data_IF_575524666972
#
_entry.id   IF_575524666972
#
_cell.length_a   1.000
_cell.length_b   1.000
_cell.length_c   1.000
_cell.angle_alpha   90.00
_cell.angle_beta   90.00
_cell.angle_gamma   90.00
#
_symmetry.space_group_name_H-M   'P 1'
#
loop_
_entity.id
_entity.type
_entity.pdbx_description
1 polymer ?
#
# COMPACT_ATOMS: atom_id res chain seq x y z
N UNK A 1 23.17 68.27 15.89
CA UNK A 1 23.32 68.23 14.74
C UNK A 1 22.88 66.88 14.15
N UNK A 2 21.74 66.75 13.75
CA UNK A 2 21.47 65.27 12.66
C UNK A 2 22.24 64.75 12.19
N UNK A 3 22.15 63.51 12.36
CA UNK A 3 23.02 61.93 11.72
C UNK A 3 22.48 61.71 10.55
N UNK A 4 22.12 61.45 9.24
CA UNK A 4 21.68 61.51 7.89
C UNK A 4 21.75 59.55 8.07
N UNK A 5 20.71 59.25 7.99
CA UNK A 5 20.52 57.50 7.36
C UNK A 5 21.35 57.56 6.00
N UNK A 6 22.26 56.30 5.69
CA UNK A 6 22.60 56.28 4.39
C UNK A 6 22.28 54.49 3.95
N UNK A 7 20.98 54.92 3.34
CA UNK A 7 20.21 53.34 3.03
C UNK A 7 20.84 53.33 1.11
N UNK A 8 21.77 51.92 1.23
CA UNK A 8 22.15 51.59 0.30
C UNK A 8 21.02 51.30 -0.98
N UNK A 9 20.87 52.07 -2.30
CA UNK A 9 19.63 52.22 -3.05
C UNK A 9 20.11 50.59 -3.99
N UNK A 10 18.97 49.19 -3.92
CA UNK A 10 18.88 48.58 -4.32
C UNK A 10 18.18 49.23 -6.04
N UNK A 11 19.36 48.73 -6.88
CA UNK A 11 19.41 49.20 -8.10
C UNK A 11 18.34 47.94 -8.88
N UNK A 12 16.83 48.50 -9.11
CA UNK A 12 15.92 47.45 -10.15
C UNK A 12 16.11 47.82 -11.46
N UNK A 13 16.80 46.33 -11.62
CA UNK A 13 17.20 45.59 -13.04
C UNK A 13 16.09 45.09 -14.12
N UNK A 14 15.23 46.65 -14.45
CA UNK A 14 14.00 46.19 -15.37
C UNK A 14 14.10 44.58 -16.13
N UNK A 15 12.62 44.26 -16.20
CA UNK A 15 12.40 43.92 -17.14
C UNK A 15 12.98 43.68 -18.98
N UNK A 16 13.22 42.03 -19.23
CA UNK A 16 13.69 42.16 -21.12
C UNK A 16 12.58 41.12 -21.42
N UNK A 17 11.63 41.66 -22.24
CA UNK A 17 10.58 40.60 -23.09
C UNK A 17 11.60 39.54 -24.50
N UNK A 18 11.71 38.84 -24.33
CA UNK A 18 11.31 37.92 -25.12
C UNK A 18 10.39 36.38 -25.54
N UNK A 19 8.96 36.39 -26.13
CA UNK A 19 8.97 35.05 -26.83
C UNK A 19 9.50 34.55 -28.31
N UNK A 20 9.55 33.87 -28.13
CA UNK A 20 9.91 32.78 -29.57
C UNK A 20 9.39 31.37 -29.35
N UNK A 21 8.11 30.99 -29.84
CA UNK A 21 7.56 29.25 -30.10
C UNK A 21 8.37 28.68 -31.06
N UNK A 22 8.79 27.23 -30.47
CA UNK A 22 10.05 26.27 -31.79
C UNK A 22 8.80 25.07 -31.89
N UNK A 23 8.32 25.07 -32.29
CA UNK A 23 7.35 23.53 -32.75
C UNK A 23 8.24 22.63 -32.62
N UNK A 24 8.08 21.43 -31.52
CA UNK A 24 8.91 20.00 -31.71
C UNK A 24 7.74 19.09 -31.78
N UNK A 25 6.78 19.06 -32.51
CA UNK A 25 6.07 17.65 -32.43
C UNK A 25 6.46 16.65 -32.95
N UNK A 26 7.18 16.16 -31.91
CA UNK A 26 7.62 14.22 -32.29
C UNK A 26 6.17 13.20 -32.19
N UNK A 27 5.70 12.91 -33.29
CA UNK A 27 4.31 12.08 -33.24
C UNK A 27 5.02 10.98 -32.74
N UNK A 28 4.82 10.51 -31.79
CA UNK A 28 5.34 8.98 -31.85
C UNK A 28 4.28 7.80 -33.00
N UNK A 29 4.97 7.11 -33.63
CA UNK A 29 4.53 5.65 -34.43
C UNK A 29 3.97 4.89 -34.35
N UNK A 30 2.49 4.88 -33.99
CA UNK A 30 1.93 3.63 -33.60
C UNK A 30 2.63 2.33 -33.55
N UNK A 31 2.98 1.33 -32.23
CA UNK A 31 3.33 0.17 -32.55
C UNK A 31 2.23 -0.86 -32.69
N UNK A 32 2.32 -1.80 -34.16
CA UNK A 32 1.48 -2.98 -34.61
C UNK A 32 1.13 -3.73 -32.81
N UNK A 33 -0.42 -3.85 -32.27
CA UNK A 33 -0.87 -4.24 -31.67
C UNK A 33 -0.88 -5.71 -32.56
N UNK A 34 -0.15 -6.70 -31.45
CA UNK A 34 -0.56 -8.12 -31.40
C UNK A 34 -2.31 -8.67 -31.47
N UNK A 35 -2.57 -9.29 -32.57
CA UNK A 35 -3.64 -9.81 -32.88
C UNK A 35 -4.11 -10.87 -31.83
N UNK A 36 -5.49 -10.98 -31.65
CA UNK A 36 -5.77 -12.51 -30.54
C UNK A 36 -5.43 -13.45 -31.51
N UNK A 37 -4.78 -14.34 -30.67
CA UNK A 37 -4.73 -15.89 -30.61
C UNK A 37 -5.51 -16.87 -30.84
N UNK A 38 -6.22 -17.17 -32.16
CA UNK A 38 -7.20 -18.48 -31.98
C UNK A 38 -7.20 -19.33 -31.29
N UNK A 39 -8.71 -19.43 -30.04
CA UNK A 39 -8.35 -20.59 -29.09
C UNK A 39 -8.00 -22.03 -30.06
N UNK A 40 -7.67 -23.10 -29.15
CA UNK A 40 -7.19 -24.65 -30.03
C UNK A 40 -8.37 -25.31 -29.17
N UNK A 41 -8.76 -26.12 -30.18
CA UNK A 41 -9.82 -27.11 -29.67
C UNK A 41 -9.98 -28.04 -28.78
N UNK A 42 -10.81 -28.47 -27.45
CA UNK A 42 -10.90 -29.56 -27.17
C UNK A 42 -10.49 -30.78 -27.48
N UNK A 43 -9.70 -31.47 -27.03
CA UNK A 43 -9.20 -33.00 -27.22
C UNK A 43 -10.32 -34.03 -26.50
N UNK A 44 -10.92 -34.61 -27.79
CA UNK A 44 -12.05 -35.65 -27.15
C UNK A 44 -11.10 -36.61 -26.55
N UNK A 45 -12.02 -37.38 -24.98
CA UNK A 45 -11.44 -38.09 -24.26
C UNK A 45 -12.00 -39.64 -24.67
N UNK A 46 -11.67 -40.46 -23.53
CA UNK A 46 -11.73 -41.63 -23.21
C UNK A 46 -10.90 -43.11 -24.10
N UNK A 47 -10.63 -44.18 -23.20
CA UNK A 47 -11.09 -44.41 -22.19
C UNK A 47 -10.08 -45.34 -21.53
N UNK A 48 -10.28 -45.80 -19.96
CA UNK A 48 -9.82 -46.96 -19.01
C UNK A 48 -10.44 -47.80 -19.52
N UNK A 49 -10.11 -49.37 -18.90
CA UNK A 49 -9.48 -49.73 -17.80
C UNK A 49 -8.25 -51.12 -17.49
N UNK A 50 -7.27 -51.12 -16.65
CA UNK A 50 -7.91 -51.97 -15.64
C UNK A 50 -6.70 -52.29 -14.78
N UNK A 51 -7.14 -52.32 -13.50
CA UNK A 51 -5.68 -53.09 -12.38
C UNK A 51 -5.79 -54.85 -12.58
N UNK A 52 -4.74 -55.23 -12.04
CA UNK A 52 -4.01 -55.17 -10.68
C UNK A 52 -2.42 -55.81 -10.33
N UNK A 53 -1.88 -55.07 -9.37
CA UNK A 53 -0.84 -55.66 -8.25
C UNK A 53 0.20 -56.92 -8.86
N UNK A 54 1.19 -57.16 -7.58
CA UNK A 54 1.80 -56.44 -7.02
C UNK A 54 3.39 -56.79 -6.91
N UNK A 55 3.98 -55.88 -6.34
CA UNK A 55 5.53 -56.34 -6.06
C UNK A 55 6.17 -55.88 -4.78
N UNK A 56 6.63 -56.57 -3.93
CA UNK A 56 7.43 -55.27 -3.00
C UNK A 56 9.26 -55.58 -2.95
N UNK A 57 9.54 -54.16 -2.63
CA UNK A 57 11.08 -54.54 -2.56
C UNK A 57 10.99 -52.60 -1.74
N UNK A 58 11.37 -52.68 -0.05
CA UNK A 58 12.17 -51.81 0.54
C UNK A 58 13.79 -51.63 0.07
N UNK A 59 14.40 -50.80 0.92
CA UNK A 59 14.54 -49.32 1.16
C UNK A 59 15.42 -48.63 0.37
N UNK A 60 16.21 -47.29 0.29
CA UNK A 60 16.65 -46.39 0.79
C UNK A 60 16.20 -44.93 0.04
N UNK A 61 16.05 -43.68 0.82
CA UNK A 61 16.59 -42.53 0.82
C UNK A 61 16.22 -41.20 1.48
N UNK A 62 16.77 -40.63 2.06
CA UNK A 62 15.79 -39.67 2.76
C UNK A 62 15.84 -38.34 2.04
N UNK A 63 14.23 -38.14 1.31
CA UNK A 63 13.46 -36.85 0.78
C UNK A 63 13.66 -35.95 1.94
N UNK A 64 13.94 -34.54 1.59
CA UNK A 64 13.68 -33.02 1.62
C UNK A 64 12.70 -32.96 2.04
N UNK A 65 12.23 -32.15 3.00
CA UNK A 65 10.74 -31.91 3.34
C UNK A 65 10.64 -30.68 2.94
N UNK A 66 9.59 -31.02 1.65
CA UNK A 66 8.59 -29.71 0.68
C UNK A 66 7.84 -29.07 1.88
N UNK A 67 7.82 -27.96 1.79
CA UNK A 67 7.20 -26.87 2.68
C UNK A 67 5.44 -27.34 2.47
N UNK A 68 4.65 -27.67 3.52
CA UNK A 68 2.97 -28.27 3.10
C UNK A 68 2.52 -27.23 2.59
N UNK A 69 1.29 -26.76 2.09
CA UNK A 69 0.84 -25.68 1.88
C UNK A 69 -0.12 -25.07 2.51
N UNK A 70 0.64 -23.32 2.64
CA UNK A 70 0.13 -22.77 3.59
C UNK A 70 -1.39 -22.51 3.77
N UNK A 71 -1.97 -22.31 4.85
CA UNK A 71 -3.42 -22.44 5.35
C UNK A 71 -4.34 -21.26 4.45
N UNK A 72 -4.96 -22.13 4.15
CA UNK A 72 -5.91 -21.12 3.12
C UNK A 72 -6.96 -20.34 3.94
N UNK A 73 -6.90 -18.96 3.97
CA UNK A 73 -7.47 -18.38 4.69
C UNK A 73 -8.77 -17.95 4.81
N UNK A 74 -9.51 -18.27 6.32
CA UNK A 74 -11.05 -18.54 6.42
C UNK A 74 -12.08 -17.74 5.86
N UNK A 75 -13.24 -18.30 5.25
CA UNK A 75 -13.93 -17.55 4.61
C UNK A 75 -14.71 -16.03 5.76
N UNK A 76 -14.48 -15.26 4.82
CA UNK A 76 -15.16 -13.79 5.25
C UNK A 76 -16.35 -14.13 6.49
N UNK A 77 -16.35 -13.45 7.94
CA UNK A 77 -17.82 -13.47 8.46
C UNK A 77 -18.41 -12.13 7.22
N UNK A 78 -19.26 -12.35 6.93
CA UNK A 78 -20.36 -11.51 6.62
C UNK A 78 -20.10 -10.42 7.38
N UNK A 79 -19.86 -8.83 7.01
CA UNK A 79 -19.62 -7.71 7.00
C UNK A 79 -18.26 -7.33 7.86
N UNK A 80 -17.56 -7.87 7.73
CA UNK A 80 -16.09 -7.86 8.16
C UNK A 80 -15.17 -7.44 7.24
N UNK A 81 -14.27 -6.27 7.43
CA UNK A 81 -12.97 -6.19 6.66
C UNK A 81 -12.56 -7.63 6.26
N UNK A 82 -11.74 -7.43 5.44
CA UNK A 82 -10.66 -8.43 4.87
C UNK A 82 -9.51 -8.18 5.49
N UNK A 83 -8.72 -9.14 6.08
CA UNK A 83 -7.54 -8.81 6.52
C UNK A 83 -6.82 -9.82 5.39
N UNK A 84 -5.52 -9.02 5.07
CA UNK A 84 -3.94 -9.08 4.40
C UNK A 84 -3.22 -8.62 5.20
N UNK A 85 -2.00 -9.70 5.37
CA UNK A 85 -0.73 -9.40 5.92
C UNK A 85 0.27 -9.56 5.01
N UNK A 86 0.74 -8.35 4.96
CA UNK A 86 2.26 -8.15 4.33
C UNK A 86 3.62 -8.55 4.67
N UNK A 87 4.28 -9.60 5.04
CA UNK A 87 5.76 -9.62 5.55
C UNK A 87 6.27 -8.34 5.15
N UNK A 88 6.96 -7.54 6.84
CA UNK A 88 8.11 -7.00 6.63
C UNK A 88 8.98 -6.94 7.72
N UNK A 89 9.89 -6.41 7.36
CA UNK A 89 10.73 -5.91 8.94
C UNK A 89 10.32 -4.03 9.08
N UNK A 90 10.41 -3.98 10.58
CA UNK A 90 10.16 -2.96 10.71
C UNK A 90 10.21 -1.71 10.44
N UNK A 91 12.05 -1.91 9.85
CA UNK A 91 12.46 -0.77 9.08
C UNK A 91 11.76 -0.87 7.31
N UNK A 92 11.18 -2.06 6.68
CA UNK A 92 10.53 -1.99 5.76
C UNK A 92 9.48 -2.18 5.49
N UNK A 93 8.74 -1.51 6.44
CA UNK A 93 6.88 -1.69 6.62
C UNK A 93 6.18 -0.57 6.19
N UNK A 94 6.76 0.38 5.92
CA UNK A 94 6.60 2.00 5.22
C UNK A 94 6.63 1.60 3.84
N UNK A 95 7.84 1.36 3.37
CA UNK A 95 8.15 1.01 1.83
C UNK A 95 6.73 -0.34 1.53
N UNK A 96 6.68 -1.08 2.31
CA UNK A 96 5.76 -2.13 2.14
C UNK A 96 4.48 -1.97 2.31
N UNK A 97 3.71 -0.67 2.65
CA UNK A 97 2.57 0.00 2.82
C UNK A 97 2.40 1.41 1.22
N UNK A 98 3.41 1.61 1.05
CA UNK A 98 3.63 2.14 -0.28
C UNK A 98 3.49 0.86 -1.52
N UNK A 99 4.22 0.40 -1.58
CA UNK A 99 3.95 -0.41 -2.85
C UNK A 99 2.14 -1.10 -2.54
N UNK A 100 2.15 -1.25 -1.18
CA UNK A 100 0.72 -2.17 -1.64
C UNK A 100 -0.63 -1.18 -1.92
N UNK A 101 -0.42 0.37 -1.69
CA UNK A 101 -0.45 1.87 -2.16
C UNK A 101 -0.73 1.63 -3.59
N UNK A 102 0.55 1.39 -4.02
CA UNK A 102 0.68 1.26 -5.46
C UNK A 102 -0.22 0.29 -6.21
N UNK A 103 -0.18 -0.87 -6.09
CA UNK A 103 -0.90 -1.80 -6.68
C UNK A 103 -2.14 -1.64 -6.57
N UNK A 104 -2.89 -1.07 -4.98
CA UNK A 104 -4.31 -0.53 -5.10
C UNK A 104 -4.85 0.28 -6.10
N UNK A 105 -4.02 1.38 -6.40
CA UNK A 105 -3.99 2.09 -7.41
C UNK A 105 -3.95 1.79 -8.66
N UNK A 106 -2.85 1.07 -9.15
CA UNK A 106 -2.60 0.73 -9.97
C UNK A 106 -4.00 -0.66 -10.66
N UNK A 107 -4.55 -1.20 -9.61
CA UNK A 107 -5.48 -2.15 -10.24
C UNK A 107 -7.36 -1.13 -10.34
N UNK A 108 -7.24 0.22 -10.00
CA UNK A 108 -8.22 0.87 -10.44
C UNK A 108 -8.57 1.68 -9.04
N UNK A 109 -8.37 1.06 -7.88
CA UNK A 109 -8.91 1.71 -6.50
C UNK A 109 -9.04 3.33 -6.49
N UNK A 110 -9.98 4.36 -6.32
CA UNK A 110 -9.89 5.51 -6.53
C UNK A 110 -8.70 5.79 -5.26
N UNK A 111 -7.94 6.87 -5.13
CA UNK A 111 -7.30 7.36 -4.21
C UNK A 111 -7.86 7.46 -2.89
N UNK A 112 -8.83 8.59 -3.10
CA UNK A 112 -9.52 8.55 -1.91
C UNK A 112 -10.61 7.64 -0.62
N UNK A 113 -10.01 6.58 -1.52
CA UNK A 113 -10.89 5.56 -0.91
C UNK A 113 -9.55 4.83 -0.09
N UNK A 114 -8.50 5.22 0.15
CA UNK A 114 -7.51 4.55 0.31
C UNK A 114 -6.58 5.15 2.00
N UNK A 115 -6.69 4.77 3.11
CA UNK A 115 -6.55 5.27 4.39
C UNK A 115 -5.13 4.49 5.07
N UNK A 116 -3.95 5.39 5.10
CA UNK A 116 -2.26 5.00 5.54
C UNK A 116 -2.22 5.08 6.67
N UNK A 117 -1.85 4.35 7.43
CA UNK A 117 -1.56 4.38 9.01
C UNK A 117 -0.36 4.04 9.38
N UNK A 118 0.69 5.05 10.00
CA UNK A 118 1.69 4.40 10.96
C UNK A 118 1.89 4.47 12.03
N UNK A 119 2.87 3.12 12.35
CA UNK A 119 2.73 3.15 13.82
C UNK A 119 4.02 3.34 15.02
N UNK A 120 5.03 3.93 13.63
CA UNK A 120 6.22 4.67 14.44
C UNK A 120 6.60 6.08 13.41
N UNK A 121 7.20 6.48 12.57
CA UNK A 121 7.54 7.37 12.48
C UNK A 121 6.52 7.99 11.13
N UNK A 122 6.16 9.01 10.80
CA UNK A 122 4.96 9.35 9.62
C UNK A 122 5.41 8.95 8.29
N UNK A 123 5.00 8.89 7.73
CA UNK A 123 5.03 9.27 6.15
C UNK A 123 5.93 10.05 5.91
N UNK A 124 7.42 10.13 5.30
CA UNK A 124 7.81 11.48 4.44
C UNK A 124 6.83 12.67 3.96
N UNK A 125 5.89 12.41 2.95
CA UNK A 125 5.16 13.13 2.52
C UNK A 125 4.18 13.81 3.45
N UNK A 126 3.39 13.06 4.69
CA UNK A 126 2.35 13.27 5.29
C UNK A 126 3.35 14.63 6.33
N UNK A 127 4.29 14.11 6.89
CA UNK A 127 5.30 15.27 7.46
C UNK A 127 5.34 16.33 6.81
N UNK A 128 5.77 16.30 5.60
CA UNK A 128 5.81 17.62 4.85
C UNK A 128 4.83 18.14 4.67
N UNK A 129 3.22 17.75 4.50
CA UNK A 129 2.44 18.63 4.16
C UNK A 129 1.95 19.18 5.23
N UNK A 130 2.28 18.43 6.43
CA UNK A 130 1.72 18.77 8.28
C UNK A 130 2.86 20.03 8.40
N UNK A 131 4.13 20.20 7.69
CA UNK A 131 4.67 21.62 7.69
C UNK A 131 4.19 22.78 7.23
N UNK A 132 3.23 22.64 6.57
CA UNK A 132 2.21 23.76 5.81
C UNK A 132 0.96 24.17 6.59
N UNK A 133 0.72 23.28 7.84
CA UNK A 133 -0.07 23.60 8.69
C UNK A 133 -1.40 22.39 8.57
N UNK A 134 -1.45 21.93 10.33
CA UNK A 134 -2.99 20.48 10.20
C UNK A 134 -4.07 21.13 10.32
N UNK A 135 -4.44 22.47 10.11
CA UNK A 135 -5.41 22.22 9.49
C UNK A 135 -5.98 22.36 7.82
N UNK A 136 -5.32 22.05 7.19
CA UNK A 136 -4.81 22.39 5.79
C UNK A 136 -4.82 21.30 5.51
N UNK A 137 -3.90 20.41 6.17
CA UNK A 137 -3.69 19.10 5.90
C UNK A 137 -5.21 17.90 6.06
N UNK A 138 -5.56 18.20 7.33
CA UNK A 138 -6.67 17.58 7.80
C UNK A 138 -8.51 17.57 6.91
N UNK A 139 -7.90 18.91 6.61
CA UNK A 139 -9.02 19.68 5.33
C UNK A 139 -8.90 18.53 4.03
N UNK A 140 -7.75 18.29 3.74
CA UNK A 140 -8.06 17.16 2.27
C UNK A 140 -8.31 15.55 2.60
N UNK A 141 -8.21 15.55 4.18
CA UNK A 141 -8.81 14.19 4.58
C UNK A 141 -10.50 14.30 4.40
N UNK A 142 -11.02 15.48 4.64
CA UNK A 142 -12.19 15.50 4.53
C UNK A 142 -12.67 15.74 2.96
N UNK A 143 -11.91 16.16 2.28
CA UNK A 143 -12.13 16.19 0.76
C UNK A 143 -12.03 15.07 0.19
N UNK A 144 -11.03 14.26 0.49
CA UNK A 144 -11.28 12.90 0.14
C UNK A 144 -11.11 12.49 -1.38
N UNK A 145 -10.31 13.45 -2.20
CA UNK A 145 -9.45 13.61 -3.10
C UNK A 145 -8.51 12.71 -3.54
N UNK A 146 -7.77 12.15 -2.47
CA UNK A 146 -6.49 11.57 -2.62
C UNK A 146 -6.38 10.56 -1.35
N UNK A 147 -5.11 9.75 -1.61
CA UNK A 147 -4.64 9.23 -0.15
C UNK A 147 -4.16 9.61 0.73
N UNK A 148 -4.66 9.16 2.07
CA UNK A 148 -5.00 9.95 3.15
C UNK A 148 -3.23 9.63 3.99
N UNK A 149 -2.93 10.11 4.89
CA UNK A 149 -1.52 9.56 5.48
C UNK A 149 -1.40 10.21 7.10
N UNK A 150 -1.78 9.00 8.20
CA UNK A 150 -1.93 9.52 9.45
C UNK A 150 -0.94 8.66 10.27
N UNK A 151 -0.39 9.12 11.31
CA UNK A 151 -0.09 8.08 12.58
C UNK A 151 -1.41 7.54 13.38
N UNK A 152 -0.60 6.26 14.07
CA UNK A 152 -1.62 6.07 14.90
C UNK A 152 -1.91 6.87 16.13
N UNK A 153 -1.61 7.52 16.13
CA UNK A 153 -2.05 8.62 17.25
C UNK A 153 -3.28 9.64 17.07
N UNK A 154 -3.31 9.93 16.04
CA UNK A 154 -4.39 10.43 15.20
C UNK A 154 -5.19 9.38 14.25
N UNK A 155 -5.22 8.14 14.15
CA UNK A 155 -6.16 7.21 13.27
C UNK A 155 -7.58 6.99 14.12
N UNK A 156 -7.49 7.80 15.73
CA UNK A 156 -9.09 7.28 15.95
C UNK A 156 -9.84 8.81 15.20
N UNK A 157 -9.19 9.76 14.92
CA UNK A 157 -10.03 11.18 13.94
C UNK A 157 -9.90 11.12 12.41
N UNK A 158 -9.89 10.03 12.11
CA UNK A 158 -9.77 9.60 10.55
C UNK A 158 -11.17 8.83 10.41
N UNK A 159 -11.27 9.16 9.18
CA UNK A 159 -12.62 8.43 9.02
C UNK A 159 -12.42 7.47 8.39
N UNK A 160 -13.28 6.44 8.12
CA UNK A 160 -13.69 5.32 7.69
C UNK A 160 -13.40 5.40 6.13
N UNK A 161 -12.52 4.17 5.53
CA UNK A 161 -11.89 4.49 4.19
C UNK A 161 -12.32 2.80 3.29
N UNK A 162 -12.83 2.40 2.46
CA UNK A 162 -12.95 1.02 2.42
C UNK A 162 -11.74 0.14 2.21
N UNK A 163 -10.56 0.78 2.12
CA UNK A 163 -9.40 0.00 2.26
C UNK A 163 -8.36 1.19 3.52
N UNK A 164 -8.09 0.18 4.08
CA UNK A 164 -6.66 0.64 5.42
C UNK A 164 -5.57 -0.19 5.05
N UNK A 165 -4.43 0.67 4.89
CA UNK A 165 -3.11 0.17 5.06
C UNK A 165 -2.36 0.46 6.27
N UNK A 166 -1.90 -0.51 7.04
CA UNK A 166 -0.68 -0.06 8.17
C UNK A 166 -0.17 -0.50 8.19
N UNK A 167 1.22 0.42 7.73
CA UNK A 167 2.81 0.05 8.25
C UNK A 167 2.89 -0.02 9.79
N UNK A 168 3.39 -1.20 10.20
CA UNK A 168 3.66 -1.93 11.73
C UNK A 168 5.32 -1.19 11.34
N UNK A 169 5.69 0.12 11.41
CA UNK A 169 7.03 0.25 11.02
C UNK A 169 7.84 0.99 11.92
N UNK A 170 7.69 0.19 13.40
CA UNK A 170 8.18 0.80 14.71
C UNK A 170 7.12 1.43 15.70
N UNK A 171 7.38 2.17 16.69
CA UNK A 171 6.73 2.19 18.19
C UNK A 171 6.75 0.96 19.29
N UNK A 172 6.28 1.01 20.09
CA UNK A 172 6.31 0.48 21.12
C UNK A 172 5.13 -1.06 20.47
N UNK A 173 5.14 -2.21 21.43
CA UNK A 173 3.86 -3.25 20.66
C UNK A 173 2.79 -2.86 21.12
N UNK A 174 2.80 -2.00 22.75
CA UNK A 174 1.39 -0.98 22.59
C UNK A 174 0.68 -0.38 21.36
N UNK A 175 1.66 0.71 20.76
CA UNK A 175 1.09 1.58 19.95
C UNK A 175 0.47 0.30 18.77
N UNK A 176 1.30 -0.71 18.41
CA UNK A 176 0.75 -1.23 17.44
C UNK A 176 -1.16 -2.15 18.12
N UNK A 177 -0.68 -2.57 19.23
CA UNK A 177 -1.61 -2.99 19.72
C UNK A 177 -3.14 -2.24 19.93
N UNK A 178 -2.97 -1.15 19.32
CA UNK A 178 -3.88 0.07 19.79
C UNK A 178 -4.42 0.52 18.16
N UNK A 179 -3.66 0.72 17.57
CA UNK A 179 -3.80 1.18 16.24
C UNK A 179 -4.23 -0.35 15.42
N UNK A 180 -4.15 -1.11 15.45
CA UNK A 180 -4.26 -2.29 14.50
C UNK A 180 -6.08 -2.71 14.46
N UNK A 181 -6.58 -2.63 16.34
CA UNK A 181 -8.32 -2.39 15.97
C UNK A 181 -8.77 -1.03 15.46
N UNK A 182 -8.32 0.03 16.07
CA UNK A 182 -8.82 0.98 15.24
C UNK A 182 -8.79 1.22 13.71
N UNK A 183 -7.77 0.89 12.77
CA UNK A 183 -7.40 0.57 11.67
C UNK A 183 -8.32 -0.37 11.04
N UNK A 184 -8.87 -1.38 11.80
CA UNK A 184 -9.97 -2.64 11.36
C UNK A 184 -11.44 -1.83 11.63
N UNK A 185 -11.35 -0.94 12.60
CA UNK A 185 -12.79 -0.08 12.86
C UNK A 185 -13.10 1.02 11.55
N UNK A 186 -11.52 1.13 10.73
CA UNK A 186 -11.54 2.09 9.74
C UNK A 186 -11.44 1.30 8.44
N UNK A 187 -11.60 0.62 8.36
CA UNK A 187 -11.70 -0.44 7.29
C UNK A 187 -12.99 -0.84 6.78
N UNK A 188 -13.51 -0.44 5.85
CA UNK A 188 -14.73 -0.69 5.13
C UNK A 188 -14.96 -2.05 4.70
N UNK A 189 -13.69 -2.05 3.64
CA UNK A 189 -13.71 -3.93 2.79
C UNK A 189 -12.75 -4.52 3.57
N UNK A 190 -11.37 -4.01 3.53
CA UNK A 190 -9.87 -4.64 3.59
C UNK A 190 -8.93 -3.43 4.27
N UNK A 191 -8.44 -4.53 4.73
CA UNK A 191 -7.25 -3.95 6.28
C UNK A 191 -5.87 -4.87 5.69
N UNK A 192 -4.67 -3.83 5.23
CA UNK A 192 -3.53 -4.20 4.77
C UNK A 192 -2.60 -4.27 5.83
N UNK A 193 -2.44 -4.86 6.34
CA UNK A 193 -1.25 -5.14 7.62
C UNK A 193 0.36 -5.39 7.14
N UNK A 194 0.69 -4.25 6.90
CA UNK A 194 2.42 -4.47 6.58
C UNK A 194 3.45 -4.02 7.70
N UNK A 195 4.13 -5.45 8.00
CA UNK A 195 5.20 -5.32 9.24
C UNK A 195 5.44 -6.73 9.66
N UNK A 196 6.33 -7.04 11.00
CA UNK A 196 6.43 -8.37 11.37
C UNK A 196 5.23 -9.34 11.76
N UNK A 197 5.15 -9.97 11.08
CA UNK A 197 4.09 -11.17 11.54
C UNK A 197 3.71 -11.65 12.92
N UNK A 198 4.99 -11.90 13.46
CA UNK A 198 5.05 -12.44 14.96
C UNK A 198 4.54 -11.26 15.72
N UNK A 199 4.76 -10.20 15.66
CA UNK A 199 4.33 -9.17 16.77
C UNK A 199 2.90 -8.89 16.19
N UNK A 200 2.40 -8.93 14.72
CA UNK A 200 1.11 -8.43 14.38
C UNK A 200 -0.02 -9.97 15.15
N UNK A 201 0.57 -11.05 14.72
CA UNK A 201 -0.36 -11.99 15.32
C UNK A 201 -0.18 -11.98 16.72
N UNK A 202 0.35 -11.83 17.64
CA UNK A 202 0.67 -11.84 18.69
C UNK A 202 -0.70 -10.88 19.17
N UNK A 203 -0.41 -9.70 18.54
CA UNK A 203 -1.57 -8.72 18.71
C UNK A 203 -2.86 -8.95 18.18
N UNK A 204 -3.35 -9.25 17.22
CA UNK A 204 -4.57 -10.06 16.71
C UNK A 204 -5.23 -11.40 17.71
N UNK A 205 -4.27 -11.84 18.27
CA UNK A 205 -4.50 -13.22 18.87
C UNK A 205 -5.02 -12.11 20.45
N UNK A 206 -4.31 -11.47 20.88
CA UNK A 206 -4.91 -10.93 22.37
C UNK A 206 -5.83 -9.78 22.47
N UNK A 207 -6.61 -9.86 21.21
CA UNK A 207 -7.15 -8.70 21.25
C UNK A 207 -9.13 -9.65 21.04
N UNK A 208 -8.93 -11.08 21.17
CA UNK A 208 -9.89 -12.51 21.00
C UNK A 208 -9.77 -12.70 22.24
#
# INVERSE_FOLDING_TARGET
MPLIPEEPQIHESAQGPRVTPASGRTAPTPRPVPGPRPAAPPRPGRPGPVRPMPAQRTPREPVVAAPGPSPKPAAPVAGAPQIQLVPASADGALDAAEEAVDLLLESGRVPGEVLVITTGDPHPWAAHELSFGEAAYWAQHDAGDDVFYTDAAAARRAASRPVVVVAVNGGSGEVAATALPLALGRAGALLIVCGDPQQINSVLAAGV
#
